data_IF_293971369602
#
_entry.id   IF_293971369602
#
_cell.length_a   1.000
_cell.length_b   1.000
_cell.length_c   1.000
_cell.angle_alpha   90.00
_cell.angle_beta   90.00
_cell.angle_gamma   90.00
#
_symmetry.space_group_name_H-M   'P 1'
#
loop_
_entity.id
_entity.type
_entity.pdbx_description
1 polymer ?
#
# COMPACT_ATOMS: atom_id res chain seq x y z
N UNK A 1 14.01 -2.34 -21.78
CA UNK A 1 14.28 -0.85 -20.96
C UNK A 1 12.99 -1.46 -19.84
N UNK A 2 12.49 -2.27 -19.43
CA UNK A 2 11.52 -1.75 -18.17
C UNK A 2 11.66 -2.44 -16.81
N UNK A 3 12.55 -2.18 -16.05
CA UNK A 3 12.90 -2.15 -14.57
C UNK A 3 12.63 -1.26 -13.47
N UNK A 4 12.49 0.11 -13.69
CA UNK A 4 12.25 1.33 -12.98
C UNK A 4 10.80 1.34 -12.31
N UNK A 5 9.53 0.88 -12.77
CA UNK A 5 8.52 0.79 -12.36
C UNK A 5 7.94 -0.13 -10.61
N UNK A 6 8.13 -0.88 -11.04
CA UNK A 6 8.28 -2.26 -9.86
C UNK A 6 8.77 -1.96 -8.43
N UNK A 7 9.84 -0.91 -8.62
CA UNK A 7 11.02 -0.01 -7.25
C UNK A 7 10.26 0.47 -6.81
N UNK A 8 9.27 1.63 -6.75
CA UNK A 8 8.60 2.60 -5.86
C UNK A 8 6.93 1.98 -5.47
N UNK A 9 6.19 0.72 -6.26
CA UNK A 9 4.86 0.33 -5.54
C UNK A 9 5.58 -0.64 -4.75
N UNK A 10 6.69 -1.50 -4.67
CA UNK A 10 6.88 -2.78 -3.92
C UNK A 10 8.04 -2.20 -2.90
N UNK A 11 8.71 -0.63 -2.53
CA UNK A 11 9.12 0.24 -1.98
C UNK A 11 8.22 0.70 -0.88
N UNK A 12 6.92 1.09 -1.57
CA UNK A 12 6.04 1.65 -0.76
C UNK A 12 4.99 0.88 0.24
N UNK A 13 4.84 -0.59 -0.25
CA UNK A 13 4.54 -1.35 0.29
C UNK A 13 5.20 -2.15 0.98
N UNK A 14 6.54 -2.03 1.37
CA UNK A 14 7.58 -2.70 2.10
C UNK A 14 7.70 -1.35 3.36
N UNK A 15 7.54 0.01 2.91
CA UNK A 15 7.50 0.76 4.44
C UNK A 15 5.93 0.22 4.97
N UNK A 16 4.89 0.22 4.60
CA UNK A 16 3.44 0.05 5.56
C UNK A 16 3.23 -0.90 6.01
N UNK A 17 3.91 -2.28 4.95
CA UNK A 17 3.69 -3.44 5.86
C UNK A 17 4.88 -3.89 6.98
N UNK A 18 6.24 -2.74 6.99
CA UNK A 18 7.04 -3.30 7.76
C UNK A 18 6.98 -2.04 8.57
N UNK A 19 6.35 -1.19 8.99
CA UNK A 19 6.04 -0.13 9.79
C UNK A 19 4.61 -1.04 10.71
N UNK A 20 3.54 -2.14 10.37
CA UNK A 20 2.88 -3.00 11.00
C UNK A 20 3.52 -4.01 11.73
N UNK A 21 4.87 -4.22 11.31
CA UNK A 21 5.29 -5.59 11.95
C UNK A 21 4.82 -6.88 10.98
N UNK A 22 4.67 -6.72 9.53
CA UNK A 22 4.20 -7.72 8.31
C UNK A 22 4.95 -7.88 7.80
N UNK A 23 5.85 -9.39 7.51
CA UNK A 23 6.74 -9.60 6.80
C UNK A 23 6.55 -9.41 5.25
N UNK A 24 8.21 -9.32 4.21
CA UNK A 24 7.98 -9.37 3.12
C UNK A 24 7.09 -10.17 1.86
N UNK A 25 5.88 -11.30 2.67
CA UNK A 25 5.22 -12.29 2.39
C UNK A 25 3.87 -11.76 2.14
N UNK A 26 3.56 -10.37 2.49
CA UNK A 26 2.32 -9.72 2.33
C UNK A 26 2.29 -9.23 1.33
N UNK A 27 1.35 -8.75 -0.21
CA UNK A 27 1.20 -8.09 -0.32
C UNK A 27 -0.29 -6.94 -0.21
N UNK A 28 0.15 -5.37 -0.93
CA UNK A 28 -0.90 -4.66 -0.80
C UNK A 28 -2.13 -4.79 -1.94
N UNK A 29 -3.30 -5.16 -1.29
CA UNK A 29 -4.67 -5.04 -2.00
C UNK A 29 -4.91 -3.51 -2.04
N UNK A 30 -5.35 -2.85 -1.28
CA UNK A 30 -5.68 -1.83 -1.37
C UNK A 30 -5.14 -1.28 -0.05
N UNK A 31 -5.37 -0.28 0.05
CA UNK A 31 -5.30 0.66 1.07
C UNK A 31 -5.77 2.42 1.13
N UNK A 32 -6.03 3.15 1.93
CA UNK A 32 -6.91 3.86 2.15
C UNK A 32 -6.30 4.70 2.91
N UNK A 33 -6.11 6.17 3.01
CA UNK A 33 -5.77 7.04 4.37
C UNK A 33 -7.10 7.25 4.96
N UNK A 34 -6.82 7.57 6.20
CA UNK A 34 -8.22 7.78 7.06
C UNK A 34 -7.56 9.33 7.71
N UNK A 35 -8.67 9.96 8.43
CA UNK A 35 -8.41 11.08 8.94
C UNK A 35 -6.93 11.36 10.15
N UNK A 36 -6.60 9.90 10.73
CA UNK A 36 -5.10 10.12 11.88
C UNK A 36 -4.44 8.69 11.18
N UNK A 37 -4.41 8.55 9.34
CA UNK A 37 -3.85 6.91 9.70
C UNK A 37 -3.94 6.48 8.29
N UNK A 38 -4.47 5.06 8.45
CA UNK A 38 -4.35 4.23 7.17
C UNK A 38 -5.31 3.01 7.73
N UNK A 39 -5.85 2.70 6.61
CA UNK A 39 -6.53 1.12 7.11
C UNK A 39 -6.17 0.66 5.50
N UNK A 40 -6.01 -0.80 5.03
CA UNK A 40 -5.82 -1.23 3.73
C UNK A 40 -6.35 -3.05 3.90
N UNK A 41 -6.11 -3.48 2.96
CA UNK A 41 -6.31 -4.90 2.88
C UNK A 41 -5.25 -5.64 1.55
N UNK A 42 -4.70 -6.16 3.13
CA UNK A 42 -3.32 -6.87 2.30
C UNK A 42 -3.80 -8.49 2.21
N UNK A 43 -2.65 -9.11 0.93
CA UNK A 43 -2.91 -10.54 1.29
C UNK A 43 -1.54 -11.10 0.67
N UNK A 44 -1.52 -12.78 2.02
CA UNK A 44 -0.67 -13.06 2.34
C UNK A 44 0.11 -13.93 0.63
N UNK A 45 1.14 -14.83 0.87
CA UNK A 45 1.35 -15.68 -0.29
C UNK A 45 0.48 -16.21 0.02
N UNK A 46 0.03 -17.21 0.30
CA UNK A 46 -0.87 -18.29 0.24
C UNK A 46 -2.20 -18.03 -0.02
N UNK A 47 -2.56 -16.36 -0.44
CA UNK A 47 -3.79 -15.74 -0.70
C UNK A 47 -4.88 -15.74 -0.08
N UNK A 48 -4.56 -15.88 1.34
CA UNK A 48 -5.23 -15.30 2.61
C UNK A 48 -5.12 -14.10 2.97
N UNK A 49 -5.98 -13.39 2.76
CA UNK A 49 -6.83 -11.96 2.57
C UNK A 49 -6.38 -11.47 4.03
N UNK A 50 -6.11 -9.95 4.51
CA UNK A 50 -5.88 -9.72 5.73
C UNK A 50 -6.33 -8.69 5.58
N UNK A 51 -7.14 -7.36 6.67
CA UNK A 51 -7.08 -6.34 6.99
C UNK A 51 -6.35 -5.47 8.16
N UNK A 52 -5.73 -4.58 7.66
CA UNK A 52 -4.51 -4.01 8.16
C UNK A 52 -5.32 -2.49 8.49
N UNK A 53 -4.64 -1.88 9.77
CA UNK A 53 -4.78 -0.58 10.09
C UNK A 53 -3.68 0.64 11.17
N UNK A 54 -3.59 1.47 10.61
CA UNK A 54 -2.27 2.02 11.51
C UNK A 54 -3.25 3.29 12.16
N UNK A 55 -3.45 3.56 13.23
CA UNK A 55 -3.89 4.85 13.96
C UNK A 55 -3.43 5.40 14.70
N UNK A 56 -2.31 6.65 14.08
CA UNK A 56 -1.26 7.74 14.68
C UNK A 56 -0.54 8.61 12.95
N UNK A 57 -0.09 9.49 13.79
CA UNK A 57 0.38 10.17 12.80
C UNK A 57 1.57 9.96 11.25
N UNK A 58 1.09 9.76 10.37
CA UNK A 58 1.68 9.24 9.28
C UNK A 58 3.33 9.87 9.11
N UNK A 59 4.30 9.23 9.12
CA UNK A 59 5.24 9.70 9.10
C UNK A 59 5.81 10.04 7.71
N UNK A 60 6.88 11.02 7.29
CA UNK A 60 6.96 10.98 5.73
C UNK A 60 6.86 9.99 4.62
N UNK A 61 7.69 8.91 5.11
CA UNK A 61 7.81 7.85 4.47
C UNK A 61 6.63 7.28 4.06
N UNK A 62 5.61 7.22 5.22
CA UNK A 62 4.07 6.39 5.33
C UNK A 62 3.16 7.27 4.03
N UNK A 63 3.13 8.83 4.30
CA UNK A 63 2.20 9.59 3.37
C UNK A 63 3.01 9.20 1.76
N UNK A 64 4.53 9.45 1.55
CA UNK A 64 5.13 9.12 0.44
C UNK A 64 4.41 7.64 -0.38
N UNK A 65 4.24 6.22 1.09
CA UNK A 65 3.84 5.17 0.32
C UNK A 65 2.21 5.01 -0.17
N UNK A 66 1.60 5.81 0.82
CA UNK A 66 0.02 6.10 0.64
C UNK A 66 -0.30 7.08 -0.83
N UNK A 67 0.60 7.55 -1.07
CA UNK A 67 0.57 8.59 -2.50
C UNK A 67 1.01 7.57 -3.76
N UNK A 68 1.89 6.66 -3.68
CA UNK A 68 2.58 5.90 -4.31
C UNK A 68 1.03 4.78 -4.95
N UNK A 69 0.75 4.01 -3.58
CA UNK A 69 -0.22 3.06 -3.87
C UNK A 69 -1.81 3.44 -3.97
N UNK A 70 -2.51 4.87 -3.97
CA UNK A 70 -3.23 5.42 -4.38
C UNK A 70 -3.28 5.64 -5.32
N UNK A 71 -2.33 6.28 -5.93
CA UNK A 71 -2.10 6.91 -7.15
C UNK A 71 -2.27 5.89 -8.11
N UNK A 72 -1.16 4.68 -8.06
CA UNK A 72 -1.43 3.74 -8.61
C UNK A 72 -2.47 2.56 -8.78
N UNK A 73 -3.94 3.05 -8.01
CA UNK A 73 -4.87 2.45 -7.69
C UNK A 73 -6.16 3.18 -8.31
N UNK A 74 -6.05 4.80 -8.34
CA UNK A 74 -6.80 5.33 -8.89
C UNK A 74 -6.62 5.37 -10.78
N UNK A 75 -5.36 4.75 -11.67
CA UNK A 75 -5.97 4.88 -12.81
C UNK A 75 -6.41 3.47 -13.69
N UNK A 76 -7.22 2.84 -12.50
CA UNK A 76 -8.43 1.75 -13.32
C UNK A 76 -9.77 2.43 -13.55
N UNK A 77 -9.73 3.68 -12.91
CA UNK A 77 -11.81 3.78 -12.72
C UNK A 77 -11.58 5.15 -14.03
N UNK A 78 -10.95 5.25 -14.97
CA UNK A 78 -10.49 5.87 -15.92
C UNK A 78 -10.63 6.32 -17.13
N UNK A 79 -11.21 5.35 -17.50
CA UNK A 79 -11.82 4.98 -18.97
C UNK A 79 -13.09 4.08 -19.85
N UNK A 80 -14.44 4.48 -18.76
CA UNK A 80 -15.55 3.70 -18.95
C UNK A 80 -16.77 4.94 -18.88
N UNK A 81 -16.59 6.29 -19.52
CA UNK A 81 -17.72 6.96 -19.83
C UNK A 81 -17.74 7.80 -20.91
#
# INVERSE_FOLDING_TARGET
MVEDFLQPKQRAEDILLGSLGYSEEASIVNVEKTESGYKGIGVWKDGVTFTFKSEGPLSSLEEWALSILTSGTNNRNKAAA
#
